data_IF_247247297459
#
_entry.id   IF_247247297459
#
_cell.length_a   1.000
_cell.length_b   1.000
_cell.length_c   1.000
_cell.angle_alpha   90.00
_cell.angle_beta   90.00
_cell.angle_gamma   90.00
#
_symmetry.space_group_name_H-M   'P 1'
#
loop_
_entity.id
_entity.type
_entity.pdbx_description
1 polymer ?
#
# COMPACT_ATOMS: atom_id res chain seq x y z
N UNK A 1 7.33 11.43 -14.34
CA UNK A 1 7.20 10.47 -13.31
C UNK A 1 6.68 11.00 -11.77
N UNK A 2 5.58 11.24 -11.80
CA UNK A 2 4.94 11.45 -10.22
C UNK A 2 4.18 10.99 -8.96
N UNK A 3 5.46 10.92 -7.86
CA UNK A 3 5.75 10.15 -6.71
C UNK A 3 4.80 10.65 -5.79
N UNK A 4 4.72 12.04 -5.81
CA UNK A 4 4.62 12.93 -4.81
C UNK A 4 3.08 12.56 -3.94
N UNK A 5 3.19 12.05 -2.77
CA UNK A 5 1.84 11.48 -1.84
C UNK A 5 2.18 11.11 -0.52
N UNK A 6 0.85 11.87 0.09
CA UNK A 6 0.34 11.65 1.90
C UNK A 6 0.46 10.01 1.81
N UNK A 7 0.92 9.13 2.00
CA UNK A 7 0.94 7.72 2.39
C UNK A 7 0.36 7.31 3.79
N UNK A 8 0.52 8.15 4.89
CA UNK A 8 0.71 7.29 6.50
C UNK A 8 -0.41 8.69 7.23
N UNK A 9 -1.71 7.96 7.27
CA UNK A 9 -1.90 7.95 8.56
C UNK A 9 -2.03 6.88 9.42
N UNK A 10 -1.42 6.89 10.58
CA UNK A 10 -1.35 6.39 11.38
C UNK A 10 -2.58 6.06 12.57
N UNK A 11 -3.46 5.48 12.92
CA UNK A 11 -4.16 5.46 13.37
C UNK A 11 -5.90 6.12 13.07
N UNK A 12 -7.12 5.87 13.91
CA UNK A 12 -8.08 6.26 13.43
C UNK A 12 -8.16 7.84 12.60
N UNK A 13 -8.32 7.93 11.38
CA UNK A 13 -8.44 9.01 10.38
C UNK A 13 -9.47 10.59 10.95
N UNK A 14 -8.62 10.99 11.23
CA UNK A 14 -9.01 12.59 11.57
C UNK A 14 -9.73 13.11 10.43
N UNK A 15 -10.43 14.04 10.53
CA UNK A 15 -11.15 14.94 9.46
C UNK A 15 -9.22 16.01 8.89
N UNK A 16 -8.63 16.22 9.52
CA UNK A 16 -7.23 16.64 9.36
C UNK A 16 -6.92 16.16 8.47
N UNK A 17 -6.57 14.30 8.48
CA UNK A 17 -6.39 13.61 7.98
C UNK A 17 -6.81 13.37 6.50
N UNK A 18 -7.88 13.30 6.74
CA UNK A 18 -8.54 13.27 5.35
C UNK A 18 -8.69 14.42 4.40
N UNK A 19 -8.71 15.57 5.09
CA UNK A 19 -8.14 16.74 4.37
C UNK A 19 -7.18 16.96 3.45
N UNK A 20 -6.21 16.40 3.92
CA UNK A 20 -4.66 16.42 4.05
C UNK A 20 -4.48 15.29 2.38
N UNK A 21 -5.24 14.33 3.12
CA UNK A 21 -5.21 13.29 1.83
C UNK A 21 -5.60 13.90 0.48
N UNK A 22 -7.02 14.72 0.66
CA UNK A 22 -7.27 15.25 -0.71
C UNK A 22 -6.72 16.58 -1.23
N UNK A 23 -6.28 17.37 -0.13
CA UNK A 23 -5.25 18.58 -0.76
C UNK A 23 -4.03 17.71 -1.48
N UNK A 24 -3.34 16.53 -0.89
CA UNK A 24 -1.94 16.60 -1.22
C UNK A 24 -1.58 15.47 -2.34
N UNK A 25 -3.14 14.29 -2.35
CA UNK A 25 -2.91 13.39 -3.33
C UNK A 25 -3.86 13.55 -4.46
N UNK A 26 -5.32 14.29 -4.50
CA UNK A 26 -5.80 14.55 -5.68
C UNK A 26 -5.72 16.02 -6.16
N UNK A 27 -5.87 16.64 -5.13
CA UNK A 27 -5.79 18.18 -5.75
C UNK A 27 -4.92 18.44 -6.39
N UNK A 28 -3.57 18.49 -5.55
CA UNK A 28 -1.91 18.56 -5.92
C UNK A 28 -1.60 17.81 -7.10
N UNK A 29 -2.27 16.80 -6.95
CA UNK A 29 -2.04 15.95 -8.46
C UNK A 29 -2.97 16.42 -9.61
N UNK A 30 -3.81 16.64 -9.37
CA UNK A 30 -4.68 17.29 -10.90
C UNK A 30 -4.45 18.88 -10.98
N UNK A 31 -3.78 19.77 -10.08
CA UNK A 31 -2.93 21.02 -10.62
C UNK A 31 -1.82 20.40 -11.64
N UNK A 32 -1.23 19.40 -10.98
CA UNK A 32 0.24 19.21 -11.10
C UNK A 32 0.10 18.90 -12.82
N UNK A 33 -1.21 17.77 -13.16
CA UNK A 33 -1.39 17.43 -14.58
C UNK A 33 -1.95 18.26 -15.70
N UNK A 34 -2.83 19.44 -14.78
CA UNK A 34 -3.20 20.40 -15.45
C UNK A 34 -2.38 21.56 -16.31
N UNK A 35 -1.07 21.90 -15.17
CA UNK A 35 0.51 22.47 -15.41
C UNK A 35 0.93 21.74 -16.42
N UNK A 36 1.05 20.68 -16.44
CA UNK A 36 1.58 19.29 -17.31
C UNK A 36 1.33 19.51 -18.56
N UNK A 37 0.20 19.44 -18.87
CA UNK A 37 -0.69 19.29 -19.98
C UNK A 37 -0.53 21.05 -20.81
N UNK A 38 -0.75 21.60 -20.01
CA UNK A 38 -0.59 23.34 -20.44
C UNK A 38 1.12 23.45 -20.80
N UNK A 39 1.60 22.92 -20.51
CA UNK A 39 3.19 22.76 -20.67
C UNK A 39 3.78 22.04 -21.90
N UNK A 40 2.82 21.62 -22.16
CA UNK A 40 2.79 20.27 -23.84
C UNK A 40 4.23 18.97 -22.76
N UNK A 41 3.78 18.90 -21.83
CA UNK A 41 4.29 17.71 -21.36
C UNK A 41 3.48 16.18 -22.23
N UNK A 42 4.51 15.55 -22.81
CA UNK A 42 4.19 14.43 -23.59
C UNK A 42 3.31 13.25 -22.61
N UNK A 43 4.10 12.79 -21.44
CA UNK A 43 4.02 11.75 -21.15
C UNK A 43 3.80 12.12 -19.30
N UNK A 44 3.00 11.67 -18.60
CA UNK A 44 2.45 11.55 -17.23
C UNK A 44 2.41 9.69 -17.06
N UNK A 45 3.31 9.84 -15.92
CA UNK A 45 2.72 8.34 -15.16
C UNK A 45 3.03 8.72 -13.78
N UNK A 46 1.80 8.30 -13.54
CA UNK A 46 1.44 8.62 -11.75
C UNK A 46 1.49 7.35 -10.74
N UNK A 47 2.31 7.34 -9.78
CA UNK A 47 1.92 5.77 -8.80
C UNK A 47 0.53 6.49 -8.18
N UNK A 48 -0.20 5.28 -8.25
CA UNK A 48 -1.53 4.96 -7.56
C UNK A 48 -1.42 4.04 -6.41
N UNK A 49 -2.15 3.12 -5.65
CA UNK A 49 -2.34 2.58 -5.09
C UNK A 49 -3.66 1.22 -5.15
N UNK A 50 -3.22 0.34 -4.75
CA UNK A 50 -4.74 -1.23 -4.89
C UNK A 50 -5.59 -0.09 -3.74
N UNK A 51 -5.29 0.53 -2.95
CA UNK A 51 -6.63 1.25 -2.30
C UNK A 51 -7.49 2.46 -2.79
N UNK A 52 -7.09 2.30 -4.24
CA UNK A 52 -7.77 3.49 -4.90
C UNK A 52 -9.18 2.72 -5.67
N UNK A 53 -9.29 1.29 -5.37
CA UNK A 53 -10.15 0.50 -5.38
C UNK A 53 -10.84 -0.07 -4.39
N UNK A 54 -12.11 -0.38 -4.53
CA UNK A 54 -12.74 -0.97 -2.57
C UNK A 54 -12.19 -1.77 -2.47
N UNK A 55 -12.62 -2.36 -1.05
CA UNK A 55 -12.26 -3.50 -0.78
C UNK A 55 -12.52 -4.94 -1.28
N UNK A 56 -11.75 -5.56 -1.62
CA UNK A 56 -12.39 -7.53 -1.94
C UNK A 56 -12.95 -8.26 -1.04
N UNK A 57 -12.58 -7.43 -0.07
CA UNK A 57 -12.54 -9.08 0.63
C UNK A 57 -11.73 -10.37 1.03
N UNK A 58 -12.59 -10.91 -0.11
CA UNK A 58 -11.71 -12.67 0.01
C UNK A 58 -12.00 -12.43 -2.22
N UNK A 59 -11.86 -11.42 -2.42
CA UNK A 59 -12.25 -11.65 -3.83
C UNK A 59 -10.74 -11.52 -4.45
N UNK A 60 -10.02 -12.36 -6.02
CA UNK A 60 -8.75 -11.22 -6.22
C UNK A 60 -9.78 -10.35 -7.53
N UNK A 61 -9.57 -9.64 -7.30
CA UNK A 61 -9.63 -8.50 -8.33
C UNK A 61 -8.97 -7.51 -9.31
N UNK A 62 -9.11 -7.30 -10.74
CA UNK A 62 -8.51 -6.75 -11.47
C UNK A 62 -8.70 -4.81 -11.86
N UNK A 63 -8.22 -4.76 -12.57
CA UNK A 63 -8.63 -2.99 -12.87
C UNK A 63 -9.65 -2.54 -13.44
N UNK A 64 -10.49 -3.30 -13.41
CA UNK A 64 -11.38 -3.06 -13.72
C UNK A 64 -13.10 -3.32 -12.68
N UNK A 65 -12.37 -4.00 -11.40
CA UNK A 65 -13.08 -3.96 -10.52
C UNK A 65 -14.07 -2.56 -9.77
N UNK A 66 -16.03 -2.74 -9.86
CA UNK A 66 -16.47 -1.64 -10.20
C UNK A 66 -16.83 -0.88 -8.32
N UNK A 67 -16.17 -1.31 -7.19
CA UNK A 67 -16.61 -1.04 -6.20
C UNK A 67 -15.53 0.26 -5.69
N UNK A 68 -16.40 1.23 -5.36
CA UNK A 68 -15.93 2.59 -4.97
C UNK A 68 -15.20 2.23 -3.91
N UNK A 69 -14.09 3.22 -3.32
CA UNK A 69 -12.84 3.02 -2.18
C UNK A 69 -13.76 3.40 -0.65
N UNK A 70 -14.32 3.02 0.45
CA UNK A 70 -14.11 3.74 1.38
C UNK A 70 -13.54 4.37 2.18
N UNK A 71 -12.32 4.09 2.27
CA UNK A 71 -11.35 5.35 2.91
C UNK A 71 -10.68 6.71 2.13
N UNK A 72 -10.69 7.62 3.52
CA UNK A 72 -10.20 8.73 2.68
C UNK A 72 -9.24 8.95 1.61
N UNK A 73 -8.26 8.10 2.09
CA UNK A 73 -6.90 7.62 1.02
C UNK A 73 -7.52 7.34 0.05
N UNK A 74 -7.92 6.16 -0.25
CA UNK A 74 -8.63 5.72 -1.48
C UNK A 74 -8.86 6.30 -2.42
N UNK A 75 -10.09 7.08 -2.00
CA UNK A 75 -10.94 8.14 -2.57
C UNK A 75 -10.04 9.44 -3.56
N UNK A 76 -9.31 9.59 -2.84
CA UNK A 76 -8.19 11.10 -3.18
C UNK A 76 -7.45 10.56 -4.21
N UNK A 77 -7.03 9.01 -3.98
CA UNK A 77 -6.11 8.54 -4.95
C UNK A 77 -7.20 7.84 -5.93
N UNK A 78 -8.45 7.42 -5.90
CA UNK A 78 -9.32 7.27 -7.06
C UNK A 78 -9.39 8.37 -7.94
N UNK A 79 -10.00 9.62 -7.05
CA UNK A 79 -9.91 11.33 -7.96
C UNK A 79 -8.69 11.37 -8.68
N UNK A 80 -7.70 11.34 -8.02
CA UNK A 80 -6.22 11.51 -8.75
C UNK A 80 -6.21 10.84 -9.93
N UNK A 81 -6.48 9.64 -10.16
CA UNK A 81 -6.73 9.18 -11.17
C UNK A 81 -7.71 9.36 -12.43
N UNK A 82 -8.93 9.92 -12.01
CA UNK A 82 -9.40 10.44 -12.55
C UNK A 82 -9.43 11.77 -13.48
N UNK A 83 -8.79 12.57 -12.08
CA UNK A 83 -8.40 13.41 -12.68
C UNK A 83 -7.03 13.66 -14.02
N UNK A 84 -6.15 13.04 -13.29
CA UNK A 84 -5.08 12.88 -14.38
C UNK A 84 -5.39 12.00 -16.11
N UNK A 85 -6.52 11.00 -16.23
CA UNK A 85 -7.39 10.88 -17.41
C UNK A 85 -7.83 11.56 -17.72
N UNK A 86 -8.87 12.68 -17.33
CA UNK A 86 -9.27 14.04 -18.20
C UNK A 86 -8.21 14.53 -18.44
N UNK A 87 -7.11 15.18 -17.62
CA UNK A 87 -6.30 16.27 -18.30
C UNK A 87 -5.26 15.38 -19.19
N UNK A 88 -5.19 13.75 -19.48
CA UNK A 88 -5.11 13.38 -20.67
C UNK A 88 -5.37 12.92 -21.93
N UNK A 89 -6.75 13.15 -21.88
CA UNK A 89 -7.73 13.47 -22.81
C UNK A 89 -7.89 14.81 -23.35
N UNK A 90 -7.86 15.49 -22.60
CA UNK A 90 -7.63 16.93 -23.11
C UNK A 90 -7.01 17.82 -23.74
N UNK A 91 -5.94 17.25 -23.35
CA UNK A 91 -4.42 17.67 -23.38
C UNK A 91 -3.80 16.66 -24.51
N UNK A 92 -4.33 15.85 -24.81
CA UNK A 92 -3.51 14.38 -25.87
C UNK A 92 -1.89 14.29 -25.33
N UNK A 93 -2.25 14.25 -23.69
CA UNK A 93 -0.72 13.83 -22.86
C UNK A 93 -1.15 12.17 -22.88
N UNK A 94 0.14 11.11 -22.89
CA UNK A 94 -0.11 10.11 -22.46
C UNK A 94 0.01 9.48 -21.05
N UNK A 95 -1.01 9.28 -20.65
CA UNK A 95 -1.06 9.19 -19.12
C UNK A 95 -0.95 7.81 -18.90
N UNK A 96 -0.64 7.46 -17.50
CA UNK A 96 -0.67 6.28 -16.41
C UNK A 96 -0.94 6.29 -15.26
N UNK A 97 -1.54 5.67 -14.81
CA UNK A 97 -1.46 5.28 -13.00
C UNK A 97 -1.24 3.96 -12.47
N UNK A 98 -0.28 3.98 -11.81
CA UNK A 98 0.28 2.34 -11.51
C UNK A 98 -0.56 2.09 -10.20
N UNK A 99 -1.53 1.72 -9.63
CA UNK A 99 -2.08 1.02 -8.72
C UNK A 99 -1.28 -0.01 -7.72
N UNK A 100 0.23 0.28 -6.82
CA UNK A 100 0.78 -0.42 -6.27
C UNK A 100 -0.10 -1.04 -5.10
N UNK A 101 0.48 -2.37 -5.21
CA UNK A 101 0.03 -3.14 -3.78
C UNK A 101 1.49 -2.66 -2.60
N UNK A 102 1.34 -3.50 -1.66
CA UNK A 102 2.19 -3.10 -0.61
C UNK A 102 3.71 -3.16 -1.10
N UNK A 103 4.68 -2.03 -1.34
CA UNK A 103 5.45 -2.01 -2.29
C UNK A 103 6.76 -2.25 -1.04
N UNK A 104 8.00 -2.98 -1.51
CA UNK A 104 8.82 -3.55 -0.70
C UNK A 104 10.25 -3.34 -1.34
N UNK A 105 11.97 -3.28 -0.45
CA UNK A 105 12.77 -3.36 -1.00
C UNK A 105 13.70 -2.42 -0.17
N UNK A 106 14.84 -1.91 -1.11
CA UNK A 106 16.06 -1.84 0.13
C UNK A 106 16.11 0.21 0.39
N UNK A 107 15.96 0.51 1.67
CA UNK A 107 15.43 1.49 1.83
C UNK A 107 13.61 1.66 2.09
N UNK A 108 13.10 0.68 2.45
CA UNK A 108 11.78 0.92 2.68
C UNK A 108 11.90 1.46 4.25
N UNK A 109 10.46 1.88 4.48
CA UNK A 109 10.06 2.22 5.70
C UNK A 109 8.68 1.97 6.72
N UNK A 110 8.10 0.92 5.56
CA UNK A 110 7.09 0.10 6.23
C UNK A 110 6.60 -0.82 7.08
N UNK A 111 6.05 -1.03 7.14
CA UNK A 111 5.07 -2.21 8.47
C UNK A 111 6.73 -3.62 8.03
N UNK A 112 6.63 -3.76 6.46
CA UNK A 112 7.70 -5.48 6.39
C UNK A 112 9.16 -4.73 6.62
N UNK A 113 9.59 -3.64 6.54
CA UNK A 113 11.05 -3.44 7.12
C UNK A 113 10.70 -3.48 8.56
N UNK A 114 9.82 -3.05 9.43
CA UNK A 114 9.43 -2.85 10.76
C UNK A 114 9.45 -4.51 11.23
N UNK A 115 9.04 -5.54 10.81
CA UNK A 115 9.03 -6.84 11.01
C UNK A 115 10.27 -7.40 10.69
N UNK A 116 10.72 -7.21 9.84
CA UNK A 116 12.08 -7.71 8.90
C UNK A 116 12.95 -7.20 10.60
N UNK A 117 13.25 -6.30 10.58
CA UNK A 117 13.81 -5.55 11.73
C UNK A 117 13.43 -6.47 13.46
N UNK A 118 12.25 -6.49 13.81
CA UNK A 118 12.10 -7.29 14.47
C UNK A 118 12.21 -8.85 14.15
N UNK A 119 12.03 -9.90 13.77
CA UNK A 119 12.37 -10.80 13.28
C UNK A 119 13.74 -11.07 13.15
N UNK A 120 14.95 -9.87 12.59
CA UNK A 120 16.05 -10.33 12.78
C UNK A 120 16.36 -10.28 13.83
N UNK A 121 16.43 -9.68 15.45
CA UNK A 121 16.64 -9.54 16.25
C UNK A 121 15.87 -10.21 17.94
N UNK A 122 14.87 -11.66 17.16
CA UNK A 122 14.38 -12.77 17.27
C UNK A 122 13.05 -12.23 18.56
N UNK A 123 12.66 -10.81 18.11
CA UNK A 123 11.81 -10.32 19.41
C UNK A 123 10.12 -10.94 19.03
N UNK A 124 10.23 -11.03 17.23
CA UNK A 124 8.81 -11.29 16.70
C UNK A 124 8.29 -12.01 16.43
N UNK A 125 7.13 -12.36 16.89
CA UNK A 125 6.41 -13.79 17.57
C UNK A 125 6.05 -14.56 15.83
N UNK A 126 6.21 -15.50 16.23
CA UNK A 126 5.69 -16.71 15.23
C UNK A 126 4.44 -16.38 14.82
N UNK A 127 4.09 -15.59 13.64
CA UNK A 127 2.39 -15.46 13.59
C UNK A 127 2.08 -16.88 13.46
N UNK A 128 0.47 -17.22 13.58
CA UNK A 128 -0.49 -18.57 13.21
C UNK A 128 -0.52 -17.78 11.45
N UNK A 129 -0.90 -19.40 11.03
CA UNK A 129 -1.63 -19.40 9.73
C UNK A 129 -2.87 -18.95 9.83
N UNK A 130 -3.20 -17.55 9.17
CA UNK A 130 -4.49 -17.43 8.90
C UNK A 130 -5.53 -18.08 7.63
N UNK A 131 -4.74 -17.81 6.44
CA UNK A 131 -4.89 -18.38 5.47
C UNK A 131 -5.00 -16.90 4.52
N UNK A 132 -4.69 -16.02 5.04
CA UNK A 132 -4.74 -14.09 4.59
C UNK A 132 -3.99 -14.48 3.24
N UNK A 133 -3.91 -13.49 1.91
CA UNK A 133 -3.23 -13.39 1.00
C UNK A 133 -2.94 -11.53 0.62
N UNK A 134 -1.81 -11.97 0.87
CA UNK A 134 -1.53 -10.31 0.56
C UNK A 134 -0.67 -10.45 -0.95
N UNK A 135 -0.60 -9.39 -1.82
CA UNK A 135 -0.16 -9.01 -2.84
C UNK A 135 0.76 -8.10 -2.53
N UNK A 136 2.28 -8.11 -3.17
CA UNK A 136 3.69 -7.03 -2.76
C UNK A 136 4.47 -7.00 -4.46
N UNK A 137 4.71 -5.85 -3.88
CA UNK A 137 5.33 -5.23 -5.26
C UNK A 137 6.71 -4.95 -4.94
N UNK A 138 7.75 -5.99 -5.45
CA UNK A 138 9.30 -5.28 -5.48
C UNK A 138 9.63 -3.53 -5.87
N UNK A 139 10.44 -2.75 -5.42
CA UNK A 139 10.68 -1.41 -5.83
C UNK A 139 11.37 -1.55 -7.24
N UNK A 140 12.17 -2.50 -7.62
CA UNK A 140 12.67 -2.45 -8.82
C UNK A 140 11.55 -3.19 -9.63
N UNK A 141 10.57 -3.85 -9.49
CA UNK A 141 9.83 -4.15 -10.30
C UNK A 141 8.51 -3.12 -11.13
N UNK A 142 8.66 -2.22 -9.79
CA UNK A 142 7.68 -0.90 -10.32
C UNK A 142 8.53 -0.34 -10.65
N UNK A 143 10.03 -0.20 -10.56
CA UNK A 143 10.47 1.07 -11.67
C UNK A 143 10.48 0.35 -12.94
N UNK A 144 10.78 -0.88 -13.46
CA UNK A 144 10.86 -1.27 -14.21
C UNK A 144 9.23 -1.26 -15.34
N UNK A 145 8.19 -1.23 -14.34
CA UNK A 145 6.57 -1.31 -14.91
C UNK A 145 6.65 0.17 -15.48
N UNK A 146 6.61 1.26 -14.44
CA UNK A 146 7.01 2.76 -14.56
C UNK A 146 7.85 3.24 -16.12
N UNK A 147 9.03 2.63 -16.25
CA UNK A 147 9.59 2.71 -17.64
C UNK A 147 8.71 1.89 -18.54
N UNK A 148 8.40 0.89 -18.20
CA UNK A 148 7.76 -0.05 -19.34
C UNK A 148 6.46 0.88 -20.04
N UNK A 149 5.78 1.09 -19.11
CA UNK A 149 4.38 2.21 -19.55
C UNK A 149 4.71 3.39 -19.74
N UNK A 150 5.67 3.85 -19.51
CA UNK A 150 5.93 5.18 -19.96
C UNK A 150 6.41 5.49 -21.46
N UNK A 151 7.06 3.81 -21.90
CA UNK A 151 7.30 3.77 -23.51
C UNK A 151 6.36 2.99 -24.26
N UNK A 152 5.31 2.52 -24.23
CA UNK A 152 4.46 1.56 -24.50
C UNK A 152 3.44 2.81 -24.97
N UNK A 153 2.88 2.69 -26.13
CA UNK A 153 1.86 3.59 -26.40
C UNK A 153 0.61 3.23 -26.07
N UNK A 154 0.10 2.07 -26.29
CA UNK A 154 -1.01 0.69 -25.76
C UNK A 154 -1.49 1.49 -24.08
N UNK A 155 -0.07 1.50 -23.48
CA UNK A 155 -0.42 1.96 -22.10
C UNK A 155 -1.67 3.23 -21.58
N UNK A 156 -1.54 4.23 -22.77
CA UNK A 156 -2.48 5.74 -22.62
C UNK A 156 -3.25 5.54 -22.26
N UNK A 157 -4.15 6.56 -21.44
CA UNK A 157 -5.28 6.22 -20.71
C UNK A 157 -5.55 5.07 -19.97
N UNK A 158 -4.44 4.41 -19.40
CA UNK A 158 -5.11 3.14 -18.56
C UNK A 158 -4.23 3.32 -17.50
N UNK A 159 -4.82 2.23 -16.07
CA UNK A 159 -4.68 2.11 -14.79
C UNK A 159 -4.31 1.13 -15.06
N UNK A 160 -2.68 0.60 -13.87
CA UNK A 160 -2.84 -1.10 -13.75
C UNK A 160 -2.18 -1.29 -12.40
N UNK A 161 -2.79 -2.49 -12.07
CA UNK A 161 -1.99 -3.31 -10.53
C UNK A 161 -0.33 -3.71 -10.94
N UNK A 162 0.44 -2.84 -9.89
CA UNK A 162 1.37 -3.61 -9.56
C UNK A 162 1.17 -4.35 -8.97
N UNK A 163 1.93 -5.96 -9.08
CA UNK A 163 2.00 -6.36 -7.70
C UNK A 163 2.91 -8.06 -8.42
N UNK A 164 3.20 -8.70 -7.57
CA UNK A 164 3.97 -9.72 -7.72
C UNK A 164 3.08 -10.87 -8.09
N UNK A 165 2.88 -11.98 -8.97
CA UNK A 165 2.16 -12.91 -8.89
C UNK A 165 1.87 -14.02 -7.94
N UNK A 166 3.04 -13.89 -7.18
CA UNK A 166 2.77 -14.83 -6.00
C UNK A 166 2.39 -13.89 -4.88
N UNK A 167 1.16 -14.84 -3.64
CA UNK A 167 0.75 -13.73 -2.68
C UNK A 167 1.63 -14.66 -1.55
N UNK A 168 1.51 -13.54 -0.46
CA UNK A 168 1.87 -13.95 0.81
C UNK A 168 0.84 -14.21 2.17
N UNK A 169 1.02 -14.97 2.95
CA UNK A 169 0.24 -15.05 4.46
C UNK A 169 1.46 -14.14 5.41
N UNK A 170 0.61 -13.49 6.27
CA UNK A 170 1.26 -13.03 7.19
C UNK A 170 2.36 -14.00 8.24
N UNK A 171 2.49 -15.52 8.17
CA UNK A 171 2.86 -16.70 8.34
C UNK A 171 4.34 -16.93 7.33
N UNK A 172 3.72 -16.85 6.37
CA UNK A 172 4.69 -16.84 5.05
C UNK A 172 5.56 -15.80 4.65
N UNK A 173 5.06 -14.60 5.13
CA UNK A 173 6.21 -13.59 5.54
C UNK A 173 7.16 -13.71 6.58
N UNK A 174 6.63 -14.20 7.43
CA UNK A 174 7.90 -14.11 8.49
C UNK A 174 8.58 -15.57 8.61
N UNK A 175 8.44 -16.26 7.51
CA UNK A 175 9.07 -17.89 7.67
C UNK A 175 9.71 -16.86 6.69
N UNK A 176 10.07 -16.64 5.21
CA UNK A 176 10.75 -16.09 4.82
C UNK A 176 11.37 -15.09 4.99
N UNK A 177 11.37 -14.03 5.91
CA UNK A 177 11.82 -13.08 6.58
C UNK A 177 13.08 -14.02 7.12
N UNK A 178 12.99 -15.09 8.11
CA UNK A 178 13.74 -15.89 8.98
C UNK A 178 14.87 -16.53 7.75
N UNK A 179 14.39 -16.75 6.65
CA UNK A 179 14.90 -18.02 5.92
C UNK A 179 15.84 -17.12 5.79
N UNK A 180 16.10 -15.67 5.08
CA UNK A 180 16.28 -14.32 4.71
C UNK A 180 17.40 -14.42 5.35
N UNK A 181 17.36 -14.15 6.77
CA UNK A 181 18.27 -13.69 8.01
C UNK A 181 19.19 -14.88 8.24
N UNK A 182 18.83 -16.09 7.52
CA UNK A 182 19.84 -17.55 8.05
C UNK A 182 19.19 -18.21 9.65
N UNK A 183 18.03 -17.61 9.29
CA UNK A 183 17.83 -18.35 11.19
C UNK A 183 16.88 -19.82 10.73
N UNK A 184 16.66 -20.17 11.88
CA UNK A 184 15.75 -21.27 12.02
C UNK A 184 14.84 -21.48 11.99
N UNK A 185 14.05 -22.53 11.22
CA UNK A 185 12.97 -22.18 10.73
C UNK A 185 11.88 -22.62 11.88
N UNK A 186 10.95 -21.82 12.65
CA UNK A 186 9.65 -22.01 13.88
C UNK A 186 8.67 -22.75 13.87
N UNK A 187 8.29 -24.12 13.95
CA UNK A 187 7.05 -24.84 13.40
C UNK A 187 6.14 -24.63 14.32
N UNK A 188 5.96 -24.00 15.76
CA UNK A 188 5.21 -23.57 16.29
C UNK A 188 4.66 -22.27 16.20
N UNK A 189 3.47 -21.40 16.41
CA UNK A 189 2.79 -20.65 16.46
C UNK A 189 2.54 -19.55 17.39
N UNK A 190 2.29 -18.72 18.22
CA UNK A 190 1.71 -17.82 19.41
C UNK A 190 0.18 -17.94 18.60
N UNK A 191 -0.71 -18.31 19.52
CA UNK A 191 -2.36 -18.79 19.41
C UNK A 191 -2.76 -17.26 19.18
N UNK A 192 -4.17 -17.40 18.14
CA UNK A 192 -4.48 -15.91 17.52
C UNK A 192 -5.08 -15.06 18.70
N UNK A 193 -5.62 -15.53 19.90
CA UNK A 193 -6.09 -15.48 21.17
C UNK A 193 -5.36 -14.44 22.47
N UNK A 194 -4.38 -15.20 22.16
CA UNK A 194 -2.83 -14.83 22.83
C UNK A 194 -2.28 -13.53 21.85
N UNK A 195 -2.31 -12.90 20.65
CA UNK A 195 -1.70 -12.21 20.23
C UNK A 195 -3.34 -10.82 20.56
N UNK A 196 -4.28 -11.48 20.55
CA UNK A 196 -5.04 -10.23 20.60
C UNK A 196 -5.26 -9.91 21.83
N UNK A 197 -5.03 -10.72 22.52
CA UNK A 197 -4.74 -10.11 24.11
C UNK A 197 -4.23 -9.60 24.49
N UNK A 198 -2.64 -9.40 23.73
CA UNK A 198 -1.44 -8.81 23.55
C UNK A 198 -1.94 -7.75 23.17
N UNK A 199 -2.64 -7.78 21.97
CA UNK A 199 -2.85 -5.98 21.35
C UNK A 199 -4.08 -4.99 21.68
N UNK A 200 -5.06 -5.67 22.80
CA UNK A 200 -5.90 -5.29 23.55
C UNK A 200 -4.72 -4.62 24.83
N UNK A 201 -4.04 -5.25 25.35
CA UNK A 201 -3.06 -4.56 26.03
C UNK A 201 -2.54 -3.47 25.80
N UNK A 202 -1.77 -3.63 24.69
CA UNK A 202 -1.04 -2.46 23.56
C UNK A 202 -2.36 -0.83 23.75
N UNK A 203 -3.21 -1.42 23.17
CA UNK A 203 -3.97 -0.60 22.99
C UNK A 203 -4.43 0.34 24.40
N UNK A 204 -4.51 -0.24 25.42
CA UNK A 204 -4.56 0.50 26.83
C UNK A 204 -3.75 1.25 27.21
N UNK A 205 -2.47 0.77 27.26
CA UNK A 205 -1.14 1.46 27.28
C UNK A 205 -0.64 2.35 26.25
N UNK A 206 -1.41 2.51 25.05
CA UNK A 206 -1.05 3.26 24.38
C UNK A 206 -2.47 4.58 24.29
N UNK A 207 -3.52 4.60 25.08
CA UNK A 207 -4.42 4.62 25.32
C UNK A 207 -4.14 5.43 27.21
N UNK A 208 -3.05 5.26 28.41
CA UNK A 208 -2.59 5.31 29.01
C UNK A 208 -1.43 6.05 29.29
N UNK A 209 -0.77 6.39 28.08
CA UNK A 209 0.65 6.77 28.17
C UNK A 209 0.84 7.69 27.39
N UNK A 210 -0.06 7.65 26.17
CA UNK A 210 0.53 8.73 24.95
C UNK A 210 1.19 8.17 24.16
N UNK A 211 2.07 6.96 24.24
CA UNK A 211 2.91 6.40 23.37
C UNK A 211 2.31 5.18 22.54
N UNK A 212 2.84 4.93 20.95
CA UNK A 212 2.58 3.86 20.85
C UNK A 212 3.40 3.12 20.97
N UNK A 213 2.31 1.41 21.08
CA UNK A 213 3.13 0.19 21.44
C UNK A 213 3.19 -0.77 19.84
N UNK A 214 4.50 -1.60 19.52
CA UNK A 214 4.40 -1.84 18.51
C UNK A 214 3.69 -3.01 18.30
N UNK A 215 2.53 -3.64 18.72
CA UNK A 215 1.65 -4.21 18.70
C UNK A 215 -0.01 -3.80 18.91
N UNK A 216 -0.17 -2.74 18.27
CA UNK A 216 -1.90 -3.27 19.13
C UNK A 216 -2.72 -3.92 18.04
N UNK A 217 -4.18 -3.76 18.42
CA UNK A 217 -5.50 -3.89 17.70
C UNK A 217 -4.94 -4.16 15.90
N UNK A 218 -5.04 -2.56 15.78
CA UNK A 218 -4.89 -2.11 14.02
C UNK A 218 -3.69 -2.57 13.72
N UNK A 219 -2.41 -2.91 13.76
CA UNK A 219 -1.53 -3.71 13.73
C UNK A 219 -1.40 -5.04 13.47
N UNK A 220 -2.38 -5.95 14.57
CA UNK A 220 -2.81 -7.17 14.78
C UNK A 220 -3.73 -7.59 13.40
N UNK A 221 -4.62 -6.76 13.28
CA UNK A 221 -5.63 -6.82 11.95
C UNK A 221 -4.87 -6.59 10.99
N UNK A 222 -4.16 -5.77 10.59
CA UNK A 222 -3.28 -5.54 9.21
C UNK A 222 -2.13 -6.89 9.00
N UNK A 223 -1.73 -7.78 10.09
CA UNK A 223 -0.69 -8.47 10.06
C UNK A 223 -1.53 -9.59 9.30
N UNK A 224 -2.89 -9.96 10.29
CA UNK A 224 -3.64 -11.45 10.59
C UNK A 224 -4.85 -11.42 9.69
N UNK A 225 -5.11 -10.23 8.86
CA UNK A 225 -6.47 -9.76 8.04
C UNK A 225 -5.97 -9.94 6.78
N UNK A 226 -6.73 -10.30 5.90
CA UNK A 226 -6.80 -10.20 4.52
C UNK A 226 -6.49 -8.37 3.83
#
# INVERSE_FOLDING_TARGET
FHFAGHAHAFGALSEADALRHRQVNFEATRALAEAAGEAGVARFVSLSSVKAMGEPQDACIDEDWPVPPESAYGQAKRAAEDALLAAGERYGMHVVSLRLAMVYGAGGRGNLERMASLVRRGVFPPLPETGNRRSMAHVADVVAAMRLVAADARAAGRSYIVAHPQTHSGRGLYDALRAAFGLAQVRWSVPRGVLTALARLGDGIEALAGRRVPLDSEALDRLLGS
#
